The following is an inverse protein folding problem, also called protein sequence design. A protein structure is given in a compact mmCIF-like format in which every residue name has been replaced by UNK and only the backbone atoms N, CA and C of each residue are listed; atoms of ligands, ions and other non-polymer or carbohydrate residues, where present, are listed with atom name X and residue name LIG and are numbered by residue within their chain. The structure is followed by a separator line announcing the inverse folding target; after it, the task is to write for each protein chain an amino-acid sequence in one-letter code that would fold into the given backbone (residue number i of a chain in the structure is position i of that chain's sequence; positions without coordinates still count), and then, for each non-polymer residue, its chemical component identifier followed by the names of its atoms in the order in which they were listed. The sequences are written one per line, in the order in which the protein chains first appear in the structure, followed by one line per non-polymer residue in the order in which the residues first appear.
data_IF_093757166649
#
_entry.id   IF_093757166649
#
_cell.length_a   1.000
_cell.length_b   1.000
_cell.length_c   1.000
_cell.angle_alpha   90.00
_cell.angle_beta   90.00
_cell.angle_gamma   90.00
#
_symmetry.space_group_name_H-M   'P 1'
#
loop_
_entity.id
_entity.type
_entity.pdbx_description
1 polymer ?
#
# COMPACT_ATOMS: atom_id res chain seq x y z
N UNK A 1 9.13 -7.50 -25.37
CA UNK A 1 8.94 -7.99 -23.98
C UNK A 1 7.54 -7.41 -23.56
N UNK A 2 6.58 -5.55 -23.65
CA UNK A 2 5.76 -5.48 -23.09
C UNK A 2 4.33 -5.93 -24.50
N UNK A 3 4.55 -6.78 -24.67
CA UNK A 3 3.74 -7.12 -25.47
C UNK A 3 2.61 -8.75 -25.00
N UNK A 4 2.99 -9.29 -24.12
CA UNK A 4 2.19 -10.38 -23.47
C UNK A 4 0.91 -9.99 -23.25
N UNK A 5 0.29 -11.16 -23.35
CA UNK A 5 -1.22 -10.57 -22.72
C UNK A 5 -1.71 -11.56 -21.43
N UNK A 6 -1.89 -10.77 -20.77
CA UNK A 6 -2.24 -11.57 -19.23
C UNK A 6 -3.58 -11.48 -18.75
N UNK A 7 -4.16 -11.06 -19.68
CA UNK A 7 -5.77 -10.40 -20.21
C UNK A 7 -6.52 -11.29 -21.04
N UNK A 8 -7.25 -12.37 -20.97
CA UNK A 8 -8.01 -12.98 -21.59
C UNK A 8 -9.41 -11.99 -22.26
N UNK A 9 -9.65 -12.55 -23.60
CA UNK A 9 -10.93 -12.24 -23.89
C UNK A 9 -12.24 -11.97 -23.01
N UNK A 10 -12.29 -12.96 -22.29
CA UNK A 10 -13.17 -12.62 -21.23
C UNK A 10 -13.29 -11.82 -19.90
N UNK A 11 -11.75 -11.24 -19.95
CA UNK A 11 -11.97 -10.64 -18.92
C UNK A 11 -11.87 -8.89 -19.92
N UNK A 12 -11.58 -8.72 -21.08
CA UNK A 12 -11.85 -7.33 -21.87
C UNK A 12 -13.11 -7.38 -21.96
N UNK A 13 -13.98 -8.31 -22.57
CA UNK A 13 -15.38 -8.66 -22.30
C UNK A 13 -16.24 -7.72 -21.17
N UNK A 14 -15.63 -8.59 -20.42
CA UNK A 14 -16.28 -8.23 -18.57
C UNK A 14 -15.63 -6.46 -18.13
N UNK A 15 -14.56 -5.77 -18.79
CA UNK A 15 -14.45 -4.67 -18.34
C UNK A 15 -15.33 -3.58 -19.35
N UNK A 16 -15.72 -4.39 -20.46
CA UNK A 16 -16.78 -3.33 -20.93
C UNK A 16 -17.86 -3.42 -20.61
N UNK A 17 -18.38 -4.11 -19.45
CA UNK A 17 -19.88 -4.28 -19.11
C UNK A 17 -19.70 -3.39 -17.27
N UNK A 18 -18.47 -3.16 -17.04
CA UNK A 18 -18.49 -2.80 -15.69
C UNK A 18 -18.54 -1.03 -15.56
N UNK A 19 -19.32 -1.30 -14.33
CA UNK A 19 -19.70 0.25 -13.80
C UNK A 19 -19.05 0.37 -12.32
N UNK A 20 -18.46 1.33 -12.49
CA UNK A 20 -18.12 1.91 -11.04
C UNK A 20 -18.95 2.05 -9.70
N UNK A 21 -18.81 1.54 -9.03
CA UNK A 21 -19.63 1.27 -7.99
C UNK A 21 -18.98 1.41 -6.54
N UNK A 22 -18.82 2.45 -5.70
CA UNK A 22 -18.24 2.80 -4.43
C UNK A 22 -19.28 3.37 -3.45
N UNK A 23 -19.27 2.91 -2.21
CA UNK A 23 -19.94 3.89 -1.06
C UNK A 23 -18.90 4.51 -0.21
N UNK A 24 -18.59 5.45 -0.31
CA UNK A 24 -17.99 6.80 1.57
C UNK A 24 -18.73 6.83 1.82
N UNK A 25 -18.89 6.62 3.50
CA UNK A 25 -19.32 6.90 4.70
C UNK A 25 -18.46 8.01 5.33
N UNK A 26 -17.49 7.79 5.55
CA UNK A 26 -16.33 8.52 6.36
C UNK A 26 -16.49 9.95 6.59
N UNK A 27 -16.86 10.39 7.72
CA UNK A 27 -17.22 12.25 7.81
C UNK A 27 -16.43 12.92 7.48
N UNK A 28 -15.17 12.45 7.50
CA UNK A 28 -13.84 12.80 6.89
C UNK A 28 -13.40 13.13 5.30
N UNK A 29 -13.82 12.29 4.45
CA UNK A 29 -14.07 12.61 3.46
C UNK A 29 -15.22 13.54 3.27
N UNK A 30 -16.60 12.59 3.56
CA UNK A 30 -17.63 13.36 3.20
C UNK A 30 -17.87 14.71 3.63
N UNK A 31 -17.40 15.09 4.37
CA UNK A 31 -17.69 16.46 4.43
C UNK A 31 -16.37 17.89 5.11
N UNK A 32 -15.44 17.43 4.63
CA UNK A 32 -13.70 17.99 4.55
C UNK A 32 -13.37 17.59 3.31
N UNK A 33 -12.92 16.42 3.22
CA UNK A 33 -12.04 15.90 1.90
C UNK A 33 -12.60 16.48 0.50
N UNK A 34 -13.95 15.56 0.53
CA UNK A 34 -15.06 16.10 -0.86
C UNK A 34 -15.23 17.48 -1.40
N UNK A 35 -15.47 18.44 -0.36
CA UNK A 35 -15.70 19.80 -0.83
C UNK A 35 -14.52 20.24 -1.05
N UNK A 36 -13.21 19.85 -0.40
CA UNK A 36 -11.66 20.56 -0.61
C UNK A 36 -11.27 20.25 -1.99
N UNK A 37 -11.34 18.63 -2.22
CA UNK A 37 -10.81 18.14 -3.64
C UNK A 37 -11.84 18.70 -4.47
N UNK A 38 -13.09 19.00 -4.78
CA UNK A 38 -14.41 19.86 -5.75
C UNK A 38 -13.54 20.88 -6.19
N UNK A 39 -13.21 22.01 -5.29
CA UNK A 39 -12.06 22.94 -5.30
C UNK A 39 -11.39 23.46 -5.97
N UNK A 40 -10.36 22.10 -6.02
CA UNK A 40 -8.92 21.55 -5.73
C UNK A 40 -8.49 21.27 -7.76
N UNK A 41 -9.72 20.25 -8.27
CA UNK A 41 -9.61 19.42 -9.29
C UNK A 41 -10.05 21.06 -10.09
N UNK A 42 -10.89 21.62 -10.17
CA UNK A 42 -10.67 23.04 -10.68
C UNK A 42 -9.92 23.71 -11.50
N UNK A 43 -8.44 23.36 -10.22
CA UNK A 43 -7.25 23.95 -10.89
C UNK A 43 -6.51 23.36 -11.79
N UNK A 44 -7.04 22.28 -11.98
CA UNK A 44 -6.11 21.23 -12.61
C UNK A 44 -6.84 21.43 -14.29
N UNK A 45 -5.87 21.67 -14.83
CA UNK A 45 -6.23 22.10 -16.83
C UNK A 45 -6.87 20.88 -17.32
N UNK A 46 -7.83 20.56 -17.62
CA UNK A 46 -8.62 19.91 -18.72
C UNK A 46 -7.90 18.93 -19.49
N UNK A 47 -7.04 19.44 -20.29
CA UNK A 47 -5.71 18.40 -20.90
C UNK A 47 -5.02 17.64 -20.36
N UNK A 48 -4.95 17.77 -19.02
CA UNK A 48 -4.25 16.34 -17.83
C UNK A 48 -5.11 15.66 -17.55
N UNK A 49 -4.43 14.25 -17.96
CA UNK A 49 -5.06 13.07 -17.74
C UNK A 49 -5.32 12.78 -16.30
N UNK A 50 -5.99 11.81 -16.08
CA UNK A 50 -6.50 11.54 -14.24
C UNK A 50 -5.56 10.98 -14.22
N UNK A 51 -4.75 9.61 -15.48
CA UNK A 51 -3.67 8.94 -14.60
C UNK A 51 -2.48 9.44 -14.40
N UNK A 52 -2.28 10.73 -15.10
CA UNK A 52 -1.08 11.04 -14.50
C UNK A 52 -1.13 12.00 -13.11
N UNK A 53 -2.42 12.47 -12.87
CA UNK A 53 -2.59 13.04 -11.43
C UNK A 53 -2.03 11.51 -10.44
N UNK A 54 -2.66 10.28 -10.74
CA UNK A 54 -2.53 9.04 -9.95
C UNK A 54 -1.05 9.06 -10.14
N UNK A 55 -0.62 8.83 -10.74
CA UNK A 55 0.81 8.34 -11.32
C UNK A 55 2.08 9.45 -10.27
N UNK A 56 1.71 10.89 -10.94
CA UNK A 56 2.53 11.72 -9.91
C UNK A 56 2.35 11.73 -8.38
N UNK A 57 1.30 11.44 -7.72
CA UNK A 57 0.88 11.25 -6.40
C UNK A 57 2.18 10.02 -5.82
N UNK A 58 1.23 8.61 -6.45
CA UNK A 58 2.22 7.45 -6.52
C UNK A 58 3.79 7.99 -6.41
N UNK A 59 4.70 8.68 -7.26
CA UNK A 59 5.90 8.94 -7.64
C UNK A 59 6.45 10.16 -6.31
N UNK A 60 5.45 10.86 -5.97
CA UNK A 60 5.68 11.49 -4.48
C UNK A 60 6.49 10.36 -3.38
N UNK A 61 5.37 9.63 -3.33
CA UNK A 61 5.63 8.38 -2.24
C UNK A 61 6.32 7.68 -2.14
N UNK A 62 6.85 7.37 -3.25
CA UNK A 62 8.31 6.56 -3.78
C UNK A 62 9.48 7.54 -3.61
N UNK A 63 9.50 9.30 -3.94
CA UNK A 63 10.40 10.27 -3.83
C UNK A 63 10.70 10.15 -2.33
N UNK A 64 9.90 9.70 -1.37
CA UNK A 64 9.98 9.79 0.36
C UNK A 64 10.44 8.78 0.52
N UNK A 65 10.28 7.50 0.14
CA UNK A 65 10.48 6.47 0.83
C UNK A 65 12.39 6.08 0.11
N UNK A 66 12.75 6.73 -1.11
CA UNK A 66 13.70 6.74 -1.70
C UNK A 66 14.63 8.19 -0.41
N UNK A 67 14.41 9.22 -0.77
CA UNK A 67 14.76 10.09 0.41
C UNK A 67 15.33 9.35 1.91
N UNK A 68 14.40 9.14 2.26
CA UNK A 68 14.20 8.67 3.84
C UNK A 68 15.09 7.09 3.44
N UNK A 69 15.36 6.55 2.54
CA UNK A 69 16.77 5.38 2.42
C UNK A 69 17.73 6.20 2.06
N UNK A 70 17.98 7.18 1.36
CA UNK A 70 19.34 7.67 1.39
C UNK A 70 19.76 8.43 2.47
N UNK A 71 19.08 8.95 3.24
CA UNK A 71 19.57 9.22 4.71
C UNK A 71 19.89 8.06 5.65
N UNK A 72 18.63 6.97 5.94
CA UNK A 72 18.49 6.04 7.09
C UNK A 72 18.06 4.51 6.37
N UNK A 73 18.83 4.18 5.22
CA UNK A 73 18.52 2.86 4.58
C UNK A 73 18.04 1.92 5.92
N UNK A 74 19.23 1.65 6.97
CA UNK A 74 18.87 1.23 7.91
C UNK A 74 17.82 0.69 8.86
N UNK A 75 17.14 1.86 9.69
CA UNK A 75 16.43 2.38 10.25
C UNK A 75 17.12 2.88 11.63
N UNK A 76 18.97 3.39 11.81
CA UNK A 76 19.37 3.58 12.79
C UNK A 76 19.08 4.71 12.58
N UNK A 77 18.76 5.98 12.35
CA UNK A 77 18.78 7.04 11.87
C UNK A 77 18.31 7.73 13.42
N UNK A 78 16.99 7.76 13.56
CA UNK A 78 15.71 7.48 15.03
C UNK A 78 16.02 7.00 16.23
N UNK A 79 17.04 5.62 15.59
CA UNK A 79 17.31 4.80 17.46
C UNK A 79 18.24 5.66 18.13
N UNK A 80 17.94 5.35 19.29
CA UNK A 80 18.76 5.58 20.41
C UNK A 80 19.10 4.20 21.38
N UNK A 81 20.49 4.33 22.02
CA UNK A 81 20.80 3.73 23.27
C UNK A 81 20.79 4.23 24.41
N UNK A 82 20.13 3.42 24.94
CA UNK A 82 20.37 3.83 26.84
C UNK A 82 21.53 3.42 27.52
N UNK A 83 23.12 3.18 26.91
CA UNK A 83 23.83 3.17 27.47
C UNK A 83 24.31 4.11 27.79
N UNK A 84 24.04 4.45 29.00
CA UNK A 84 24.77 5.34 30.17
C UNK A 84 24.57 6.95 30.08
N UNK A 85 24.05 7.41 28.45
CA UNK A 85 24.22 8.82 28.65
C UNK A 85 22.54 9.23 29.78
N UNK A 86 22.68 10.16 30.53
CA UNK A 86 22.12 11.04 30.68
C UNK A 86 21.19 11.73 29.40
N UNK A 87 19.92 12.27 29.58
CA UNK A 87 19.49 12.74 28.32
C UNK A 87 19.63 13.84 27.76
N UNK A 88 20.98 14.63 28.70
CA UNK A 88 21.59 15.98 28.31
C UNK A 88 22.52 15.61 27.15
N UNK A 89 23.17 14.55 27.19
CA UNK A 89 24.60 13.76 26.28
C UNK A 89 23.94 12.89 25.69
N UNK A 90 22.98 13.47 24.48
CA UNK A 90 22.43 12.02 23.85
C UNK A 90 23.16 11.80 22.99
N UNK A 91 23.88 11.57 22.27
CA UNK A 91 24.75 10.85 21.68
C UNK A 91 24.07 9.42 20.72
N UNK A 92 22.92 9.51 19.93
CA UNK A 92 22.44 8.36 19.33
C UNK A 92 23.03 7.40 18.82
N UNK A 93 23.69 6.61 19.67
CA UNK A 93 24.73 5.31 19.11
C UNK A 93 26.27 5.18 18.37
N UNK A 94 26.22 6.60 18.98
CA UNK A 94 27.57 7.02 17.43
C UNK A 94 27.07 7.34 16.08
N UNK A 95 25.61 7.37 15.83
CA UNK A 95 25.14 7.59 14.93
C UNK A 95 24.05 9.42 14.96
N UNK A 96 25.19 10.46 13.97
CA UNK A 96 23.96 11.88 14.86
C UNK A 96 23.17 11.53 13.88
N UNK A 97 22.36 12.23 14.11
CA UNK A 97 20.27 12.32 13.51
C UNK A 97 20.77 12.66 12.13
N UNK A 98 21.09 11.94 11.14
CA UNK A 98 21.64 11.92 9.74
C UNK A 98 20.86 12.88 8.75
N UNK A 99 18.82 12.71 9.72
CA UNK A 99 17.93 13.28 8.41
C UNK A 99 17.45 14.51 9.32
N UNK A 100 17.76 15.49 8.24
CA UNK A 100 17.54 16.71 8.56
C UNK A 100 16.38 17.33 8.80
N UNK A 101 16.09 18.20 9.54
CA UNK A 101 14.65 18.34 9.77
C UNK A 101 13.48 19.01 8.94
N UNK A 102 14.30 19.81 7.74
CA UNK A 102 13.49 20.09 6.36
C UNK A 102 13.05 18.95 5.87
N UNK A 103 13.42 17.96 5.85
CA UNK A 103 13.22 16.58 5.01
C UNK A 103 11.99 16.18 5.59
N UNK A 104 12.05 16.54 6.42
CA UNK A 104 10.40 15.45 7.14
C UNK A 104 9.18 16.89 7.26
N UNK A 105 9.41 17.91 6.94
CA UNK A 105 8.71 18.93 6.46
C UNK A 105 8.35 18.68 4.61
N UNK A 106 9.09 18.52 3.81
CA UNK A 106 9.54 17.86 2.46
C UNK A 106 8.58 16.83 2.41
N UNK A 107 8.72 15.78 3.24
CA UNK A 107 8.12 14.40 3.48
C UNK A 107 6.77 14.51 3.62
N UNK A 108 6.19 15.78 4.59
CA UNK A 108 4.94 15.93 4.87
C UNK A 108 3.89 16.33 3.78
N UNK A 109 5.14 17.34 2.97
CA UNK A 109 4.08 18.17 1.64
C UNK A 109 3.81 16.94 0.10
N UNK A 110 5.13 16.10 0.32
CA UNK A 110 4.57 15.36 -0.60
C UNK A 110 3.67 14.50 -0.24
N UNK A 111 3.24 14.10 0.67
CA UNK A 111 2.75 12.95 1.38
C UNK A 111 1.10 13.84 0.95
N UNK A 112 0.86 15.10 1.70
CA UNK A 112 -0.28 15.49 1.33
C UNK A 112 -1.00 15.94 0.05
N UNK A 113 0.20 16.08 -0.51
CA UNK A 113 0.18 16.34 -2.61
C UNK A 113 -0.44 15.02 -2.77
N UNK A 114 0.57 13.80 -2.95
CA UNK A 114 0.39 12.43 -3.48
C UNK A 114 -1.39 12.12 -2.74
N UNK A 115 -1.59 12.39 -1.28
CA UNK A 115 -2.84 11.98 -0.87
C UNK A 115 -4.21 13.00 -1.82
N UNK A 116 -3.43 14.14 -1.91
CA UNK A 116 -5.26 15.20 -2.85
C UNK A 116 -4.95 14.82 -4.25
N UNK A 117 -3.48 14.60 -5.10
CA UNK A 117 -3.83 14.50 -6.33
C UNK A 117 -4.41 12.85 -6.54
N UNK A 118 -4.50 11.97 -5.70
CA UNK A 118 -5.10 10.93 -5.64
C UNK A 118 -6.75 11.17 -5.61
N UNK A 119 -7.22 11.79 -4.44
CA UNK A 119 -8.45 12.52 -4.32
C UNK A 119 -8.86 13.05 -5.30
N UNK A 120 -8.48 13.57 -5.90
CA UNK A 120 -8.95 14.21 -7.66
C UNK A 120 -8.82 13.61 -8.64
N UNK A 121 -8.55 13.07 -8.95
CA UNK A 121 -8.18 12.34 -9.57
C UNK A 121 -9.58 11.62 -10.44
N UNK A 122 -10.34 11.10 -9.64
CA UNK A 122 -11.53 10.50 -10.04
C UNK A 122 -12.85 11.57 -10.55
N UNK A 123 -12.75 12.97 -9.48
CA UNK A 123 -13.13 14.06 -9.74
C UNK A 123 -12.58 14.89 -11.10
N UNK A 124 -11.29 14.77 -11.55
CA UNK A 124 -10.48 15.08 -13.21
C UNK A 124 -11.36 13.60 -14.07
N UNK A 125 -11.40 12.74 -13.96
CA UNK A 125 -11.90 12.05 -14.91
C UNK A 125 -13.72 11.72 -15.42
N UNK A 126 -14.23 12.73 -14.13
CA UNK A 126 -16.05 13.06 -14.77
C UNK A 126 -15.80 14.35 -15.17
N UNK A 127 -14.74 15.16 -15.04
CA UNK A 127 -14.74 16.43 -15.20
C UNK A 127 -14.35 16.28 -16.84
N UNK A 128 -13.47 15.42 -17.49
CA UNK A 128 -12.92 15.42 -18.46
C UNK A 128 -14.39 14.17 -19.05
N UNK A 129 -14.70 13.46 -18.47
CA UNK A 129 -15.69 12.63 -19.44
C UNK A 129 -14.53 11.42 -19.95
N UNK A 130 -13.83 11.17 -19.08
CA UNK A 130 -12.82 9.39 -18.98
C UNK A 130 -12.79 8.54 -17.99
N UNK A 131 -13.76 8.58 -17.37
CA UNK A 131 -13.74 7.98 -16.79
C UNK A 131 -14.34 6.76 -17.06
N UNK A 132 -13.57 5.48 -16.53
CA UNK A 132 -13.44 3.94 -17.17
C UNK A 132 -13.04 2.95 -16.37
N UNK A 133 -12.74 2.11 -16.55
CA UNK A 133 -12.58 0.55 -15.96
C UNK A 133 -10.77 0.54 -15.65
N UNK A 134 -10.62 1.38 -16.61
CA UNK A 134 -8.95 1.45 -16.80
C UNK A 134 -8.19 2.24 -15.60
N UNK A 135 -9.10 3.49 -15.72
CA UNK A 135 -8.89 4.64 -14.59
C UNK A 135 -8.64 4.34 -12.85
N UNK A 136 -9.83 3.43 -12.59
CA UNK A 136 -9.78 3.01 -11.82
C UNK A 136 -9.05 1.53 -11.36
N UNK A 137 -8.34 0.81 -12.21
CA UNK A 137 -7.32 -0.77 -12.33
C UNK A 137 -5.73 0.28 -12.11
N UNK A 138 -5.94 1.50 -12.50
CA UNK A 138 -4.37 2.14 -12.52
C UNK A 138 -4.48 3.04 -10.66
N UNK A 139 -5.61 3.19 -10.72
CA UNK A 139 -5.96 4.02 -9.23
C UNK A 139 -5.33 3.06 -7.94
N UNK A 140 -6.04 2.18 -8.21
CA UNK A 140 -6.07 1.04 -6.71
C UNK A 140 -5.10 0.45 -6.87
N UNK A 141 -4.20 0.03 -8.33
CA UNK A 141 -3.44 -0.67 -8.31
C UNK A 141 -2.32 -0.18 -8.18
N UNK A 142 -1.89 1.44 -8.20
CA UNK A 142 -0.69 2.26 -7.43
C UNK A 142 -0.84 2.27 -5.68
N UNK A 143 -2.20 2.30 -5.32
CA UNK A 143 -2.65 2.55 -4.09
C UNK A 143 -1.73 1.73 -3.26
N UNK A 144 -2.48 0.15 -4.05
CA UNK A 144 -1.32 -0.98 -3.49
C UNK A 144 0.30 -0.73 -3.25
N UNK A 145 0.56 0.02 -3.84
CA UNK A 145 2.05 0.16 -3.22
C UNK A 145 2.39 0.87 -2.17
N UNK A 146 1.88 2.23 -2.36
CA UNK A 146 1.43 3.39 -1.40
C UNK A 146 1.38 2.49 0.20
N UNK A 147 0.37 1.16 0.22
CA UNK A 147 0.13 0.97 1.72
C UNK A 147 1.05 0.45 2.44
N UNK A 148 2.60 0.33 1.32
CA UNK A 148 3.88 -0.09 2.23
C UNK A 148 4.63 0.56 2.35
N UNK A 149 5.06 1.83 1.22
CA UNK A 149 6.10 3.33 1.13
C UNK A 149 5.68 4.11 2.74
N UNK A 150 4.20 4.11 2.19
CA UNK A 150 3.69 5.16 3.81
C UNK A 150 4.70 4.54 4.77
N UNK A 151 3.95 3.82 5.85
CA UNK A 151 4.45 2.67 6.86
C UNK A 151 5.99 2.61 7.05
N UNK A 152 6.56 2.42 5.83
CA UNK A 152 7.93 2.13 5.94
C UNK A 152 8.76 3.71 5.62
N UNK A 153 7.81 4.60 5.50
CA UNK A 153 8.46 5.94 6.03
C UNK A 153 8.10 6.81 7.09
N UNK A 154 7.25 6.20 8.06
CA UNK A 154 6.33 6.01 9.04
C UNK A 154 7.69 5.72 10.33
N UNK A 155 8.24 4.64 9.82
CA UNK A 155 8.96 3.87 10.65
C UNK A 155 10.25 4.50 10.78
N UNK A 156 10.99 5.17 10.05
CA UNK A 156 12.25 6.46 10.17
C UNK A 156 11.64 7.02 11.58
N UNK A 157 10.58 7.37 11.72
CA UNK A 157 10.48 8.40 12.52
C UNK A 157 10.52 7.72 13.76
N UNK A 158 10.49 6.37 14.40
CA UNK A 158 10.62 5.49 15.11
C UNK A 158 12.19 4.65 15.43
N UNK A 159 12.79 4.55 13.69
CA UNK A 159 13.60 3.94 14.20
C UNK A 159 13.51 2.28 14.60
N UNK A 160 14.72 1.83 14.79
CA UNK A 160 14.56 0.43 14.83
C UNK A 160 14.83 -0.37 16.35
N UNK A 161 15.86 0.62 16.93
CA UNK A 161 16.14 0.19 18.68
C UNK A 161 15.10 0.45 19.48
N UNK A 162 15.81 0.84 20.90
CA UNK A 162 15.27 1.33 22.23
C UNK A 162 13.66 2.79 21.82
N UNK A 163 12.69 2.04 22.57
CA UNK A 163 11.56 2.29 22.67
C UNK A 163 10.86 2.75 21.05
N UNK A 164 11.58 2.40 20.53
CA UNK A 164 10.57 1.51 18.74
C UNK A 164 10.28 0.89 18.70
N UNK A 165 9.12 0.21 17.26
CA UNK A 165 8.61 -1.02 17.00
C UNK A 165 9.80 -2.24 16.63
N UNK A 166 9.70 -3.08 17.51
CA UNK A 166 11.33 -3.89 16.72
C UNK A 166 11.03 -4.46 15.68
N UNK A 167 12.22 -5.15 14.86
CA UNK A 167 11.91 -5.58 13.08
C UNK A 167 10.81 -6.27 13.21
N UNK A 168 11.01 -7.32 13.50
CA UNK A 168 9.87 -8.50 13.32
C UNK A 168 8.32 -8.09 14.42
N UNK A 169 8.04 -7.51 15.01
CA UNK A 169 6.83 -6.52 14.72
C UNK A 169 6.24 -5.69 14.20
N UNK A 170 7.17 -4.42 13.53
CA UNK A 170 6.95 -4.10 12.15
C UNK A 170 6.47 -4.88 10.96
N UNK A 171 7.68 -5.48 10.68
CA UNK A 171 6.76 -6.88 9.70
C UNK A 171 5.41 -6.85 10.24
N UNK A 172 5.04 -7.49 10.89
CA UNK A 172 3.34 -7.82 11.47
C UNK A 172 2.36 -6.54 11.14
N UNK A 173 3.36 -5.16 11.56
CA UNK A 173 2.40 -4.39 11.23
C UNK A 173 1.76 -4.24 9.67
N UNK A 174 3.08 -4.27 9.19
CA UNK A 174 3.21 -4.19 7.79
C UNK A 174 2.33 -5.06 7.32
N UNK A 175 2.33 -6.21 7.30
CA UNK A 175 1.61 -7.38 6.95
C UNK A 175 -0.28 -7.14 7.35
N UNK A 176 -0.49 -6.19 8.72
CA UNK A 176 -1.71 -5.99 8.56
C UNK A 176 -2.53 -4.79 7.97
N UNK A 177 -1.43 -3.75 7.60
CA UNK A 177 -1.80 -2.59 6.39
C UNK A 177 -2.41 -3.31 5.45
N UNK A 178 -1.51 -4.20 4.57
CA UNK A 178 -1.75 -5.12 3.84
C UNK A 178 -2.58 -5.75 3.29
N UNK A 179 -3.41 -6.67 4.67
CA UNK A 179 -4.62 -7.15 5.03
C UNK A 179 -5.47 -6.23 4.79
N UNK A 180 -5.49 -4.73 5.40
CA UNK A 180 -6.49 -3.86 5.68
C UNK A 180 -7.08 -3.35 3.91
N UNK A 181 -6.13 -3.33 3.14
CA UNK A 181 -6.47 -3.04 1.67
C UNK A 181 -7.14 -3.83 1.45
N UNK A 182 -6.21 -5.45 1.01
CA UNK A 182 -6.96 -6.14 0.88
C UNK A 182 -8.40 -6.55 1.29
N UNK A 183 -8.95 -6.36 2.13
CA UNK A 183 -10.28 -6.77 2.84
C UNK A 183 -11.14 -5.69 2.33
N UNK A 184 -11.03 -4.63 1.44
CA UNK A 184 -12.35 -3.57 0.98
C UNK A 184 -12.23 -4.04 -0.76
N UNK A 185 -10.84 -4.80 -1.23
CA UNK A 185 -11.18 -5.88 -2.32
C UNK A 185 -11.61 -6.75 -2.39
N UNK A 186 -11.36 -7.69 -1.32
CA UNK A 186 -12.28 -9.12 -0.79
C UNK A 186 -13.62 -8.41 -0.78
N UNK A 187 -14.38 -7.89 0.22
CA UNK A 187 -15.29 -7.46 0.32
C UNK A 187 -16.02 -7.40 -1.36
N UNK A 188 -15.08 -5.94 -1.80
CA UNK A 188 -16.09 -5.76 -3.47
C UNK A 188 -15.90 -7.16 -4.22
N UNK A 189 -15.13 -7.83 -4.17
CA UNK A 189 -15.02 -9.07 -4.64
C UNK A 189 -17.07 -9.81 -4.19
N UNK A 190 -17.03 -10.01 -2.97
CA UNK A 190 -18.06 -10.68 -3.12
C UNK A 190 -19.37 -9.64 -3.18
N UNK A 191 -19.50 -8.58 -2.99
CA UNK A 191 -20.49 -7.71 -3.01
C UNK A 191 -21.00 -6.64 -4.36
N UNK A 192 -19.53 -6.63 -4.83
CA UNK A 192 -20.08 -5.39 -6.06
C UNK A 192 -19.71 -4.63 -6.02
N UNK A 193 -19.17 -3.78 -4.34
CA UNK A 193 -19.74 -2.80 -3.88
C UNK A 193 -18.54 -2.68 -3.32
N UNK A 194 -17.34 -1.10 -3.90
CA UNK A 194 -16.75 -0.67 -3.03
C UNK A 194 -16.53 0.11 -1.50
N UNK A 195 -16.35 -0.46 -0.90
CA UNK A 195 -16.55 0.16 0.88
C UNK A 195 -15.15 1.00 1.41
N UNK A 196 -15.65 1.96 1.30
CA UNK A 196 -14.26 2.83 1.38
C UNK A 196 -14.04 3.21 3.22
N UNK A 197 -12.89 2.49 3.36
CA UNK A 197 -12.69 1.96 4.98
C UNK A 197 -12.11 3.66 5.33
N UNK A 198 -12.57 4.06 6.42
CA UNK A 198 -12.95 5.49 6.83
C UNK A 198 -11.29 5.43 7.57
N UNK A 199 -10.78 4.77 7.73
CA UNK A 199 -9.25 4.62 8.20
C UNK A 199 -8.04 5.46 7.32
N UNK A 200 -8.66 5.13 6.18
CA UNK A 200 -8.05 5.29 4.85
C UNK A 200 -7.46 7.39 4.92
N UNK A 201 -8.92 7.85 4.94
CA UNK A 201 -8.26 8.86 4.89
C UNK A 201 -7.77 9.83 6.60
N UNK A 202 -7.89 9.23 7.49
CA UNK A 202 -8.04 9.39 8.83
C UNK A 202 -6.49 9.05 9.16
N UNK A 203 -5.79 8.37 8.46
CA UNK A 203 -4.39 7.73 8.34
C UNK A 203 -3.41 8.93 7.59
N UNK A 204 -4.41 9.26 6.65
CA UNK A 204 -3.26 9.74 5.90
C UNK A 204 -3.24 11.13 6.26
N UNK A 205 -3.86 12.04 6.70
CA UNK A 205 -3.77 13.16 7.85
C UNK A 205 -3.01 12.97 9.13
N UNK A 206 -3.28 12.01 9.97
CA UNK A 206 -2.64 11.75 10.89
C UNK A 206 -0.68 11.03 10.58
N UNK A 207 -0.44 10.93 9.21
CA UNK A 207 0.75 10.66 8.72
C UNK A 207 1.54 11.79 8.04
N UNK A 208 1.02 12.80 7.64
CA UNK A 208 0.98 13.72 7.56
C UNK A 208 1.50 15.09 8.60
N UNK A 209 1.11 14.92 9.51
CA UNK A 209 0.44 15.41 10.70
C UNK A 209 1.77 14.84 11.77
N UNK A 210 2.27 13.86 11.28
CA UNK A 210 3.06 12.96 12.47
C UNK A 210 4.56 13.41 11.71
N UNK A 211 5.03 13.69 10.16
CA UNK A 211 5.93 14.02 9.43
C UNK A 211 5.94 15.70 10.08
N UNK A 212 4.96 16.39 9.99
CA UNK A 212 5.03 17.95 10.86
C UNK A 212 5.85 17.97 11.67
N UNK A 213 5.01 17.14 12.40
CA UNK A 213 5.18 17.45 13.85
C UNK A 213 6.70 16.69 14.04
N UNK A 214 7.40 16.06 13.48
CA UNK A 214 8.83 15.69 13.45
C UNK A 214 9.83 16.26 12.83
N UNK A 215 9.32 17.00 12.15
CA UNK A 215 10.15 18.49 11.58
C UNK A 215 10.29 19.23 12.67
N UNK A 216 9.23 19.67 13.51
CA UNK A 216 9.53 20.57 14.56
C UNK A 216 9.88 20.29 15.83
N UNK A 217 9.77 18.97 16.28
CA UNK A 217 9.98 18.96 17.39
C UNK A 217 11.22 17.46 17.67
N UNK A 218 11.60 16.82 16.34
CA UNK A 218 12.62 15.55 15.98
C UNK A 218 12.06 14.52 16.64
N UNK A 219 12.75 13.57 16.31
CA UNK A 219 12.80 12.14 16.53
C UNK A 219 12.56 11.97 17.74
N UNK A 220 13.31 12.53 18.50
CA UNK A 220 13.65 12.51 20.25
C UNK A 220 12.51 12.17 20.71
N UNK A 221 11.52 13.59 20.20
CA UNK A 221 9.94 13.30 21.43
C UNK A 221 8.94 12.09 20.80
N UNK A 222 9.65 10.70 20.12
CA UNK A 222 8.76 10.12 20.29
C UNK A 222 9.60 8.86 21.58
N UNK A 223 10.18 9.17 21.90
CA UNK A 223 11.10 7.98 22.65
C UNK A 223 10.78 8.29 23.85
N UNK A 224 9.79 8.25 24.42
CA UNK A 224 8.81 8.25 25.62
C UNK A 224 8.09 7.11 26.07
N UNK A 225 8.19 6.56 27.67
CA UNK A 225 6.66 5.70 28.00
C UNK A 225 5.60 6.73 28.59
N UNK A 226 4.57 6.39 27.86
CA UNK A 226 3.18 6.43 28.15
C UNK A 226 2.77 6.08 29.51
N UNK A 227 2.86 4.85 29.32
CA UNK A 227 2.08 4.02 30.49
C UNK A 227 2.77 2.87 31.47
N UNK A 228 3.41 2.66 32.58
CA UNK A 228 4.67 1.46 32.86
C UNK A 228 5.51 1.63 31.67
N UNK A 229 5.58 -0.01 31.32
CA UNK A 229 6.53 -0.27 30.33
C UNK A 229 6.29 0.19 28.70
N UNK A 230 5.06 0.53 28.51
CA UNK A 230 4.88 1.09 27.33
C UNK A 230 5.00 2.19 26.56
N UNK A 231 5.81 2.24 25.59
CA UNK A 231 6.25 3.71 24.82
C UNK A 231 5.76 3.77 24.19
N UNK A 232 5.67 5.05 23.52
CA UNK A 232 4.47 5.28 22.36
C UNK A 232 4.77 4.83 21.24
N UNK A 233 5.63 4.24 20.48
CA UNK A 233 5.71 3.54 19.19
C UNK A 233 4.54 2.26 19.54
N UNK A 234 4.67 1.46 20.98
CA UNK A 234 3.92 0.68 21.24
C UNK A 234 2.30 1.17 21.60
N UNK A 235 2.11 2.41 21.83
CA UNK A 235 0.76 3.10 21.28
C UNK A 235 0.41 3.30 20.23
N UNK A 236 1.00 3.46 19.18
CA UNK A 236 1.35 3.66 17.44
C UNK A 236 1.08 2.18 16.78
N UNK A 237 1.56 1.13 17.41
CA UNK A 237 1.43 -0.17 17.21
C UNK A 237 0.30 -0.45 17.16
N UNK A 238 -0.10 -0.45 18.55
CA UNK A 238 -2.04 -1.16 19.10
C UNK A 238 -2.98 -0.22 18.29
N UNK A 239 -2.60 1.19 18.13
CA UNK A 239 -3.26 1.96 17.35
C UNK A 239 -3.61 1.07 15.93
N UNK A 240 -2.24 1.03 15.14
CA UNK A 240 -3.08 0.53 14.06
C UNK A 240 -3.18 -1.29 13.41
N UNK A 241 -2.71 -1.82 15.11
CA UNK A 241 -3.54 -3.30 14.90
C UNK A 241 -5.23 -2.79 14.93
N UNK A 242 -5.55 -2.02 15.84
CA UNK A 242 -6.85 -1.41 15.97
C UNK A 242 -7.66 -1.09 14.62
N UNK A 243 -7.39 -0.47 14.05
CA UNK A 243 -7.75 0.42 12.52
C UNK A 243 -8.07 -1.27 11.82
N UNK A 244 -7.57 -2.06 11.64
CA UNK A 244 -7.41 -3.36 10.56
C UNK A 244 -8.40 -4.66 11.79
N UNK A 245 -8.25 -5.07 12.30
CA UNK A 245 -8.72 -6.78 12.78
C UNK A 245 -9.77 -6.27 12.92
N UNK A 246 -9.97 -4.71 14.30
CA UNK A 246 -10.93 -4.76 15.22
C UNK A 246 -11.80 -4.02 14.60
N UNK A 247 -11.97 -2.95 13.39
CA UNK A 247 -12.70 -2.18 13.10
C UNK A 247 -12.62 -2.75 11.15
N UNK A 248 -11.75 -2.70 10.07
CA UNK A 248 -12.27 -3.09 8.87
C UNK A 248 -12.81 -4.74 8.74
N UNK A 249 -12.18 -5.77 9.44
CA UNK A 249 -12.95 -6.84 8.80
C UNK A 249 -14.10 -7.07 9.30
N UNK A 250 -14.43 -6.91 10.72
CA UNK A 250 -15.92 -7.48 10.83
C UNK A 250 -17.08 -6.51 9.96
N UNK A 251 -16.62 -5.09 9.63
CA UNK A 251 -17.29 -4.09 9.04
C UNK A 251 -17.21 -5.02 7.78
N UNK A 252 -16.08 -5.41 7.16
CA UNK A 252 -16.13 -6.43 5.55
C UNK A 252 -17.21 -7.56 6.12
N UNK A 253 -16.94 -8.12 7.08
CA UNK A 253 -17.96 -9.67 7.18
C UNK A 253 -19.16 -9.12 7.35
N UNK A 254 -19.86 -7.87 8.13
CA UNK A 254 -21.03 -7.43 8.03
C UNK A 254 -21.88 -6.87 6.67
N UNK A 255 -21.05 -6.31 5.67
CA UNK A 255 -21.45 -5.51 4.53
C UNK A 255 -21.56 -6.91 3.42
N UNK A 256 -20.73 -7.74 3.98
CA UNK A 256 -20.77 -9.10 3.01
C UNK A 256 -22.14 -9.72 3.26
N UNK A 257 -22.02 -9.90 4.42
CA UNK A 257 -23.00 -10.69 5.30
C UNK A 257 -24.52 -10.01 4.65
N UNK A 258 -24.60 -9.08 5.03
CA UNK A 258 -25.98 -7.64 4.73
C UNK A 258 -26.41 -8.10 3.04
N UNK A 259 -25.73 -7.84 2.38
CA UNK A 259 -25.64 -8.16 1.00
C UNK A 259 -25.73 -9.46 0.50
N UNK A 260 -25.87 -9.98 1.48
CA UNK A 260 -26.17 -11.97 0.74
C UNK A 260 -27.85 -11.72 1.31
N UNK A 261 -27.75 -11.89 2.78
CA UNK A 261 -29.35 -11.15 2.81
C UNK A 261 -30.59 -10.44 2.11
N UNK A 262 -29.93 -9.56 1.70
CA UNK A 262 -30.40 -8.53 0.83
C UNK A 262 -30.48 -8.82 -0.30
N UNK A 263 -29.88 -9.71 -1.01
CA UNK A 263 -29.60 -10.46 -2.21
C UNK A 263 -28.76 -9.63 -3.24
N UNK A 264 -28.51 -8.62 -2.55
CA UNK A 264 -27.86 -7.38 -3.51
C UNK A 264 -26.27 -7.60 -3.86
N UNK A 265 -25.76 -8.77 -3.08
CA UNK A 265 -24.40 -9.09 -3.63
C UNK A 265 -24.04 -9.99 -4.66
N UNK A 266 -22.99 -10.45 -5.22
CA UNK A 266 -22.96 -12.00 -6.08
C UNK A 266 -23.13 -13.26 -5.98
N UNK A 267 -23.71 -13.13 -4.63
CA UNK A 267 -24.58 -14.90 -3.72
C UNK A 267 -23.28 -15.66 -4.24
N UNK A 268 -21.98 -15.84 -3.93
CA UNK A 268 -20.88 -16.79 -4.09
C UNK A 268 -21.17 -18.08 -3.27
N UNK A 269 -20.88 -19.25 -3.86
CA UNK A 269 -20.75 -20.13 -2.08
C UNK A 269 -19.36 -19.68 -1.21
N UNK A 270 -19.41 -20.15 -0.39
CA UNK A 270 -18.50 -20.03 1.01
C UNK A 270 -17.08 -20.34 0.11
N UNK A 271 -16.78 -21.28 -0.62
CA UNK A 271 -15.45 -22.09 -1.01
C UNK A 271 -15.32 -20.52 -2.28
N UNK A 272 -15.90 -19.93 -2.95
CA UNK A 272 -15.53 -19.19 -3.75
C UNK A 272 -15.68 -17.85 -3.73
N UNK A 273 -16.36 -16.95 -2.22
CA UNK A 273 -16.23 -16.01 -1.29
C UNK A 273 -14.59 -15.89 -0.94
N UNK A 274 -14.20 -16.96 -0.54
CA UNK A 274 -13.34 -17.20 0.64
C UNK A 274 -11.76 -16.97 -0.42
N UNK A 275 -12.02 -17.43 -1.93
CA UNK A 275 -10.75 -17.97 -2.86
C UNK A 275 -9.37 -16.99 -2.96
N UNK A 276 -9.91 -15.64 -3.14
CA UNK A 276 -8.84 -14.57 -2.99
C UNK A 276 -7.95 -14.49 -1.95
N UNK A 277 -8.47 -15.34 -0.70
CA UNK A 277 -7.95 -15.30 0.81
C UNK A 277 -6.88 -15.95 0.82
N UNK A 278 -6.64 -17.09 -0.34
CA UNK A 278 -5.39 -18.19 -0.20
C UNK A 278 -4.26 -17.58 -0.70
N UNK A 279 -4.51 -16.60 -2.21
CA UNK A 279 -3.39 -15.96 -2.64
C UNK A 279 -2.53 -15.57 -1.55
N UNK A 280 -3.38 -14.23 -0.21
CA UNK A 280 -2.55 -13.21 0.11
C UNK A 280 -2.45 -14.47 1.55
N UNK A 281 -3.48 -15.51 2.04
CA UNK A 281 -2.46 -16.58 2.95
C UNK A 281 -1.38 -17.11 2.56
N UNK A 282 -1.11 -17.28 1.66
CA UNK A 282 -0.10 -18.71 0.87
C UNK A 282 1.15 -17.91 0.97
N UNK A 283 1.11 -16.77 0.30
CA UNK A 283 2.49 -15.20 0.17
C UNK A 283 2.55 -15.03 1.96
N UNK A 284 1.88 -14.56 2.98
CA UNK A 284 2.08 -14.68 3.95
C UNK A 284 2.47 -15.12 4.84
N UNK A 285 2.39 -16.63 4.86
CA UNK A 285 2.63 -18.08 5.63
C UNK A 285 3.92 -18.52 5.17
N UNK A 286 4.27 -18.42 3.77
CA UNK A 286 5.94 -18.79 3.15
C UNK A 286 6.64 -17.54 3.57
N UNK A 287 5.97 -16.33 3.33
CA UNK A 287 7.14 -15.36 3.80
C UNK A 287 7.77 -15.07 5.35
N UNK A 288 5.92 -15.64 6.12
CA UNK A 288 6.76 -15.49 7.70
C UNK A 288 7.12 -16.90 8.30
N UNK A 289 7.62 -18.01 7.61
CA UNK A 289 7.88 -19.14 7.72
C UNK A 289 9.68 -18.76 7.52
N UNK A 290 10.08 -18.08 6.10
CA UNK A 290 11.21 -17.48 5.90
C UNK A 290 11.74 -16.62 6.96
N UNK A 291 11.05 -15.54 7.38
CA UNK A 291 11.66 -14.78 8.14
C UNK A 291 12.18 -15.33 9.78
N UNK A 292 11.04 -15.90 9.78
CA UNK A 292 11.10 -16.69 11.41
C UNK A 292 12.09 -17.92 11.40
N UNK A 293 12.24 -18.49 9.88
CA UNK A 293 13.75 -19.52 10.28
C UNK A 293 14.27 -19.28 9.64
N UNK A 294 14.71 -18.07 9.15
CA UNK A 294 16.06 -17.32 8.47
C UNK A 294 16.74 -16.77 9.97
N UNK A 295 17.90 -17.23 9.83
CA UNK A 295 18.81 -16.36 11.28
C UNK A 295 19.13 -14.85 10.88
N UNK A 296 19.19 -14.32 9.39
CA UNK A 296 19.30 -13.14 8.98
C UNK A 296 18.34 -11.88 8.52
N UNK A 297 17.06 -12.64 7.84
CA UNK A 297 15.87 -11.89 7.68
C UNK A 297 15.60 -10.54 8.28
N UNK A 298 15.26 -10.40 9.54
CA UNK A 298 14.31 -10.12 10.65
C UNK A 298 15.08 -8.85 10.77
N UNK A 299 16.47 -9.12 10.47
CA UNK A 299 17.28 -7.84 11.32
C UNK A 299 18.78 -7.39 10.03
N UNK A 300 18.48 -7.92 8.71
CA UNK A 300 19.42 -8.31 7.78
C UNK A 300 19.43 -6.71 7.08
N UNK A 301 17.81 -6.96 5.82
CA UNK A 301 17.74 -5.53 4.94
C UNK A 301 15.99 -5.51 4.74
N UNK A 302 15.66 -4.63 6.11
CA UNK A 302 14.07 -4.13 6.34
C UNK A 302 13.20 -3.44 5.28
N UNK A 303 14.43 -2.22 4.50
CA UNK A 303 14.04 -1.47 3.28
C UNK A 303 13.62 -2.55 2.07
N UNK A 304 14.52 -3.48 1.61
CA UNK A 304 14.29 -4.50 1.02
C UNK A 304 13.09 -5.44 1.45
N UNK A 305 12.93 -5.75 2.23
CA UNK A 305 12.17 -6.61 3.09
C UNK A 305 10.51 -6.15 2.91
N UNK A 306 9.92 -5.17 3.14
CA UNK A 306 8.86 -4.28 2.31
C UNK A 306 9.01 -3.61 1.52
N UNK A 307 10.10 -3.60 0.36
CA UNK A 307 9.47 -3.71 -0.69
C UNK A 307 9.36 -4.93 -1.39
N UNK A 308 9.81 -6.16 -1.22
CA UNK A 308 9.74 -7.38 -1.52
C UNK A 308 8.07 -7.71 -1.25
N UNK A 309 7.89 -7.94 0.32
CA UNK A 309 6.10 -8.30 0.46
C UNK A 309 5.20 -7.52 0.20
N UNK A 310 5.52 -5.84 0.00
CA UNK A 310 4.69 -5.04 -0.55
C UNK A 310 4.38 -5.21 -1.81
N UNK A 311 5.82 -5.58 -3.01
CA UNK A 311 5.31 -5.95 -4.32
C UNK A 311 4.34 -7.40 -4.03
N UNK A 312 5.18 -8.07 -4.00
CA UNK A 312 4.13 -10.07 -3.63
C UNK A 312 2.72 -9.22 -3.66
N UNK A 313 2.41 -8.30 -2.61
CA UNK A 313 1.52 -8.31 -1.89
C UNK A 313 0.47 -7.54 -3.39
N UNK A 314 1.24 -6.48 -3.62
CA UNK A 314 0.44 -5.79 -4.96
C UNK A 314 0.23 -6.40 -5.94
N UNK A 315 1.31 -7.28 -6.30
CA UNK A 315 1.06 -7.67 -7.22
C UNK A 315 -0.45 -9.23 -7.22
N UNK A 316 -0.47 -9.60 -5.88
CA UNK A 316 -1.88 -10.36 -5.44
C UNK A 316 -3.05 -9.63 -5.67
N UNK A 317 -3.00 -8.36 -4.83
CA UNK A 317 -4.21 -7.10 -4.76
C UNK A 317 -4.41 -6.60 -6.20
N UNK A 318 -3.53 -6.19 -7.50
CA UNK A 318 -3.77 -6.36 -8.78
C UNK A 318 -4.54 -7.12 -9.44
N UNK A 319 -4.25 -8.28 -9.39
CA UNK A 319 -5.47 -9.49 -9.70
C UNK A 319 -6.22 -9.70 -9.25
N UNK A 320 -6.45 -9.54 -8.18
CA UNK A 320 -7.98 -9.61 -7.58
C UNK A 320 -8.51 -8.18 -8.08
N UNK A 321 -8.39 -7.00 -8.03
CA UNK A 321 -8.87 -6.22 -8.95
C UNK A 321 -9.27 -5.97 -10.23
N UNK A 322 -8.59 -6.76 -11.12
CA UNK A 322 -8.91 -7.07 -12.23
C UNK A 322 -9.86 -8.16 -12.09
N UNK A 323 -9.76 -9.27 -11.40
CA UNK A 323 -11.01 -10.67 -11.52
C UNK A 323 -12.07 -9.49 -10.67
N UNK A 324 -12.25 -8.75 -9.84
CA UNK A 324 -13.66 -8.10 -9.60
C UNK A 324 -14.26 -7.35 -10.62
N UNK A 325 -13.68 -6.34 -11.41
CA UNK A 325 -13.98 -5.49 -12.10
C UNK A 325 -14.57 -6.41 -13.18
N UNK A 326 -13.64 -7.44 -14.11
CA UNK A 326 -13.96 -8.23 -15.46
C UNK A 326 -15.06 -9.05 -14.55
N UNK A 327 -15.62 -9.25 -13.62
CA UNK A 327 -16.13 -10.22 -13.24
C UNK A 327 -15.78 -11.74 -13.23
N UNK A 328 -14.84 -11.69 -13.55
CA UNK A 328 -13.55 -12.77 -13.89
C UNK A 328 -13.34 -13.82 -12.38
N UNK A 329 -13.14 -15.10 -12.03
CA UNK A 329 -13.00 -15.80 -10.99
C UNK A 329 -11.85 -15.57 -11.00
N UNK A 330 -11.59 -14.91 -9.51
CA UNK A 330 -9.97 -14.54 -8.57
C UNK A 330 -9.09 -16.10 -9.31
N UNK A 331 -7.99 -15.85 -9.03
CA UNK A 331 -7.01 -16.84 -9.10
C UNK A 331 -6.70 -17.41 -7.28
N UNK A 332 -6.30 -18.74 -7.36
CA UNK A 332 -6.45 -19.19 -5.80
C UNK A 332 -5.34 -18.66 -5.22
N UNK A 333 -3.96 -19.40 -6.15
CA UNK A 333 -2.79 -18.67 -5.57
C UNK A 333 -2.14 -17.79 -6.79
N UNK A 334 -1.16 -17.01 -6.46
CA UNK A 334 -0.65 -16.22 -7.29
C UNK A 334 0.83 -16.95 -7.96
N UNK A 335 1.13 -16.77 -8.62
CA UNK A 335 2.25 -17.78 -9.68
C UNK A 335 3.55 -17.31 -9.05
N UNK A 336 3.43 -16.22 -8.71
CA UNK A 336 4.59 -15.50 -7.80
C UNK A 336 5.04 -16.34 -6.94
N UNK A 337 3.89 -16.79 -5.80
CA UNK A 337 3.93 -18.15 -4.51
C UNK A 337 5.15 -18.87 -4.57
N UNK A 338 5.04 -19.69 -6.36
CA UNK A 338 6.43 -20.90 -6.59
C UNK A 338 7.49 -20.59 -6.50
N UNK A 339 8.53 -19.53 -7.21
CA UNK A 339 9.57 -18.94 -6.87
C UNK A 339 10.12 -18.29 -5.69
N UNK A 340 9.03 -17.66 -4.80
CA UNK A 340 8.46 -17.60 -3.45
C UNK A 340 9.05 -18.73 -2.22
N UNK A 341 8.41 -19.77 -3.06
CA UNK A 341 8.67 -21.17 -1.95
C UNK A 341 10.13 -21.41 -2.28
N UNK A 342 10.60 -21.46 -3.28
CA UNK A 342 12.25 -21.79 -4.01
C UNK A 342 13.07 -21.21 -3.09
N UNK A 343 12.61 -19.80 -2.89
CA UNK A 343 13.88 -19.05 -2.53
C UNK A 343 13.94 -18.95 -1.28
N UNK A 344 12.78 -19.06 -0.23
CA UNK A 344 12.68 -19.38 1.03
C UNK A 344 13.38 -20.66 1.21
N UNK A 345 13.22 -21.83 0.35
CA UNK A 345 13.69 -23.14 0.56
C UNK A 345 15.44 -23.24 0.18
N UNK A 346 15.66 -22.92 -0.57
CA UNK A 346 17.08 -22.26 -0.65
C UNK A 346 17.74 -21.58 0.11
N UNK A 347 17.07 -20.48 0.50
CA UNK A 347 17.96 -19.65 2.14
C UNK A 347 17.71 -20.68 3.40
N UNK A 348 16.50 -21.49 3.77
CA UNK A 348 16.66 -22.03 4.58
C UNK A 348 17.99 -23.43 4.68
N UNK A 349 17.57 -24.36 3.52
CA UNK A 349 18.63 -25.26 3.15
C UNK A 349 20.08 -24.55 3.06
N UNK A 350 20.43 -23.84 2.10
CA UNK A 350 21.70 -23.22 2.02
C UNK A 350 21.41 -22.25 2.47
N UNK A 351 21.95 -21.22 3.75
CA UNK A 351 22.29 -20.00 4.61
C UNK A 351 23.15 -19.39 3.70
N UNK A 352 24.25 -19.86 3.41
CA UNK A 352 25.09 -19.00 2.30
C UNK A 352 24.54 -18.19 1.17
N UNK A 353 23.42 -19.22 0.36
CA UNK A 353 22.56 -18.26 -0.49
C UNK A 353 21.86 -17.27 -0.33
N UNK A 354 21.37 -17.24 0.89
CA UNK A 354 19.97 -16.45 1.42
C UNK A 354 20.33 -15.21 0.51
N UNK A 355 21.43 -14.26 0.63
CA UNK A 355 21.26 -12.90 0.45
C UNK A 355 21.10 -12.79 -1.03
N UNK A 356 21.60 -14.16 -2.02
CA UNK A 356 21.58 -13.58 -3.41
C UNK A 356 20.06 -14.25 -3.62
N UNK A 357 19.87 -15.24 -2.90
CA UNK A 357 17.98 -15.64 -3.12
C UNK A 357 17.11 -14.25 -2.53
N UNK A 358 17.37 -13.87 -1.38
CA UNK A 358 16.53 -12.60 -1.22
C UNK A 358 16.90 -11.62 -1.93
N UNK A 359 17.64 -10.83 -2.34
CA UNK A 359 18.20 -9.83 -3.54
C UNK A 359 17.43 -10.26 -4.93
N UNK A 360 17.66 -11.60 -5.37
CA UNK A 360 17.51 -12.40 -6.45
C UNK A 360 15.63 -11.87 -6.96
N UNK A 361 15.20 -12.65 -5.66
CA UNK A 361 13.92 -12.37 -5.82
C UNK A 361 13.08 -11.34 -5.53
N UNK A 362 13.38 -10.56 -4.64
CA UNK A 362 12.48 -8.80 -4.40
C UNK A 362 13.15 -8.35 -6.35
N UNK A 363 13.81 -8.31 -6.64
CA UNK A 363 14.11 -7.98 -7.82
C UNK A 363 13.85 -8.95 -9.16
N UNK A 364 13.19 -9.72 -8.90
CA UNK A 364 12.58 -10.62 -9.63
C UNK A 364 11.14 -10.31 -9.83
N UNK A 365 10.24 -10.37 -8.62
CA UNK A 365 8.93 -9.86 -7.99
C UNK A 365 8.46 -8.69 -8.57
N UNK A 366 9.69 -7.54 -8.49
CA UNK A 366 9.49 -6.12 -8.99
C UNK A 366 9.37 -6.02 -10.51
N UNK A 367 10.38 -6.83 -11.18
CA UNK A 367 10.15 -6.88 -12.65
C UNK A 367 9.24 -7.31 -13.12
N UNK A 368 8.71 -8.32 -12.62
CA UNK A 368 7.21 -9.32 -12.86
C UNK A 368 6.34 -8.68 -12.49
N UNK A 369 5.74 -7.29 -11.70
CA UNK A 369 5.63 -6.62 -11.36
C UNK A 369 5.02 -5.34 -12.12
N UNK A 370 6.21 -4.82 -12.88
CA UNK A 370 5.91 -3.92 -13.14
C UNK A 370 5.98 -4.49 -15.09
N UNK A 371 6.24 -4.88 -14.86
CA UNK A 371 5.73 -6.02 -16.48
C UNK A 371 4.41 -6.49 -16.75
N UNK A 372 3.93 -6.77 -15.90
CA UNK A 372 2.53 -7.33 -15.22
C UNK A 372 1.23 -6.10 -15.26
N UNK A 373 1.91 -4.92 -14.34
CA UNK A 373 0.93 -3.81 -14.98
C UNK A 373 1.14 -2.66 -16.22
N UNK A 374 2.08 -3.27 -16.55
CA UNK A 374 2.32 -2.22 -17.70
C UNK A 374 2.02 -3.26 -18.99
N UNK A 375 1.94 -4.17 -19.15
CA UNK A 375 1.19 -4.74 -20.42
C UNK A 375 -0.73 -5.20 -20.28
N UNK A 376 -1.03 -4.96 -18.67
CA UNK A 376 -2.43 -4.86 -18.44
C UNK A 376 -2.47 -3.32 -18.86
N UNK A 377 -1.95 -2.68 -18.47
CA UNK A 377 -2.31 -0.81 -18.75
C UNK A 377 -2.39 -1.03 -20.50
N UNK A 378 -1.43 -1.47 -21.15
CA UNK A 378 -1.31 -1.58 -22.45
C UNK A 378 -2.76 -2.10 -23.29
N UNK A 379 -3.05 -3.33 -22.58
CA UNK A 379 -3.75 -4.48 -22.95
C UNK A 379 -5.44 -3.59 -23.36
N UNK A 380 -5.63 -2.98 -21.90
CA UNK A 380 -6.71 -1.72 -21.82
C UNK A 380 -6.83 -0.73 -22.81
N UNK A 381 -5.55 0.02 -22.77
CA UNK A 381 -5.29 1.11 -23.73
C UNK A 381 -5.81 0.73 -25.14
N UNK A 382 -5.08 -0.43 -25.43
CA UNK A 382 -5.31 -1.18 -26.96
C UNK A 382 -7.39 -1.53 -26.83
N UNK A 383 -7.89 -2.11 -25.91
CA UNK A 383 -9.25 -2.57 -26.08
C UNK A 383 -9.86 -1.23 -26.25
N UNK A 384 -9.86 -0.26 -25.32
CA UNK A 384 -10.96 0.70 -25.10
C UNK A 384 -10.35 2.19 -26.04
N UNK A 385 -9.34 1.49 -26.99
CA UNK A 385 -8.84 3.03 -27.97
C UNK A 385 -8.37 4.40 -27.33
N UNK A 386 -7.88 3.73 -26.10
CA UNK A 386 -7.71 5.60 -24.89
C UNK A 386 -6.35 5.53 -25.14
N UNK A 387 -5.69 6.61 -24.56
CA UNK A 387 -4.07 7.02 -24.39
C UNK A 387 -4.37 7.35 -22.84
N UNK A 388 -3.25 6.38 -21.97
CA UNK A 388 -3.41 5.87 -20.30
C UNK A 388 -3.03 7.97 -19.95
N UNK A 389 -1.84 8.20 -20.68
CA UNK A 389 -2.02 9.91 -19.66
C UNK A 389 -1.64 10.33 -21.10
N UNK A 390 -2.96 10.88 -21.92
CA UNK A 390 -2.91 11.63 -22.82
C UNK A 390 -4.87 11.58 -23.11
N UNK A 391 -5.41 12.67 -23.00
CA UNK A 391 -6.98 13.05 -23.21
C UNK A 391 -6.74 13.17 -24.46
N UNK A 392 -7.25 12.25 -25.88
CA UNK A 392 -7.64 13.02 -26.92
C UNK A 392 -8.53 13.64 -26.68
N UNK A 393 -8.54 14.90 -27.24
CA UNK A 393 -9.79 16.15 -27.66
C UNK A 393 -10.69 15.67 -28.61
N UNK A 394 -11.90 15.37 -28.01
CA UNK A 394 -12.98 15.39 -29.05
C UNK A 394 -13.22 16.85 -29.86
N UNK A 395 -12.92 16.30 -31.16
CA UNK A 395 -13.25 17.21 -32.29
C UNK A 395 -14.49 17.82 -31.81
N UNK A 396 -14.98 19.09 -31.84
CA UNK A 396 -16.29 19.34 -31.60
C UNK A 396 -17.49 19.14 -32.75
#
# INVERSE_FOLDING_TARGET
MFNYKYLSREHLEGFDNYKYMAIDTSPLSVYVMHPFWNKVVELVPKWIAPNVLTFAGFMLVVLNFLMLSYYDYDYYAASFSANNATLIDATTNGYEEVIPKSLWFIIAVFLFLAYTLDGIDGKQARRTQTSGPLGELFDHGLDSYTVFFIPACLYSIFGRSDYSIPPIRIYYVMWNLLLNFYLSHWEKYNTGVLFLPWGYDFSMWASTLCFIWTGVNGTLFYKKYIYGSMTLAHGFELAIYGTGVVTNLPVALYNINKSYKERTGKMRSLSEALRPLWSFTSVFVISSVWVHCSARLPDYDLRMLFLLIGTLFSNVACRLIVSQMSNQRCEAINWLTWPLLVSATVSLTLPEYEPTAFYGFTMLTLFAHIHYGTCVVRQMCDHFRVSCFHIKQRAD
#
